data_IF_847658462968
#
_entry.id   IF_847658462968
#
_cell.length_a   1.000
_cell.length_b   1.000
_cell.length_c   1.000
_cell.angle_alpha   90.00
_cell.angle_beta   90.00
_cell.angle_gamma   90.00
#
_symmetry.space_group_name_H-M   'P 1'
#
loop_
_entity.id
_entity.type
_entity.pdbx_description
1 polymer ?
#
# COMPACT_ATOMS: atom_id res chain seq x y z
N UNK A 1 9.98 18.39 29.46
CA UNK A 1 10.64 18.50 27.47
C UNK A 1 10.10 17.21 27.20
N UNK A 2 10.17 15.87 27.65
CA UNK A 2 9.94 14.47 26.76
C UNK A 2 8.96 13.84 26.57
N UNK A 3 7.61 15.13 27.65
CA UNK A 3 6.29 14.52 27.55
C UNK A 3 5.33 15.34 26.15
N UNK A 4 6.15 16.28 26.13
CA UNK A 4 5.23 17.50 25.18
C UNK A 4 6.22 16.66 24.04
N UNK A 5 7.28 16.63 23.60
CA UNK A 5 7.91 16.02 22.34
C UNK A 5 7.04 14.71 21.71
N UNK A 6 6.31 13.80 22.55
CA UNK A 6 5.94 12.73 22.53
C UNK A 6 4.53 12.88 22.26
N UNK A 7 3.62 14.05 22.57
CA UNK A 7 2.38 14.06 22.61
C UNK A 7 2.16 15.19 20.72
N UNK A 8 3.79 15.99 20.80
CA UNK A 8 3.07 16.72 19.64
C UNK A 8 3.61 15.54 18.61
N UNK A 9 4.78 14.80 18.04
CA UNK A 9 4.84 13.33 17.66
C UNK A 9 3.86 12.77 17.30
N UNK A 10 3.05 12.20 18.59
CA UNK A 10 1.53 11.50 18.19
C UNK A 10 0.65 12.09 17.65
N UNK A 11 0.51 13.68 17.53
CA UNK A 11 -0.27 14.32 16.87
C UNK A 11 -0.52 14.67 15.37
N UNK A 12 0.97 14.47 15.17
CA UNK A 12 1.64 15.07 13.85
C UNK A 12 1.25 13.01 12.80
N UNK A 13 1.88 12.29 13.02
CA UNK A 13 1.59 10.91 13.31
C UNK A 13 0.45 10.67 13.14
N UNK A 14 -0.89 10.69 13.35
CA UNK A 14 -1.85 10.87 13.65
C UNK A 14 -2.88 11.84 12.52
N UNK A 15 -1.97 13.06 12.07
CA UNK A 15 -2.41 14.08 11.20
C UNK A 15 -1.89 13.53 9.96
N UNK A 16 -0.08 12.67 9.84
CA UNK A 16 -0.25 12.05 8.50
C UNK A 16 -0.95 10.73 8.04
N UNK A 17 -1.05 10.29 9.24
CA UNK A 17 -1.92 8.81 8.80
C UNK A 17 -3.44 9.09 8.26
N UNK A 18 -3.82 10.05 9.08
CA UNK A 18 -5.01 10.73 8.10
C UNK A 18 -5.79 11.29 6.71
N UNK A 19 -4.38 11.53 6.58
CA UNK A 19 -4.35 12.25 5.25
C UNK A 19 -3.79 11.05 4.40
N UNK A 20 -3.37 10.65 4.74
CA UNK A 20 -2.27 9.37 3.61
C UNK A 20 -3.63 8.26 3.12
N UNK A 21 -4.33 8.02 4.15
CA UNK A 21 -5.73 7.04 3.94
C UNK A 21 -6.88 7.96 3.75
N UNK A 22 -6.96 8.76 3.46
CA UNK A 22 -8.09 9.89 3.34
C UNK A 22 -8.97 9.60 2.53
N UNK A 23 -8.42 8.58 0.94
CA UNK A 23 -9.45 8.12 -0.14
C UNK A 23 -10.12 6.83 0.44
N UNK A 24 -9.28 5.85 1.11
CA UNK A 24 -9.77 4.74 2.12
C UNK A 24 -10.50 5.11 3.02
N UNK A 25 -10.77 6.25 4.06
CA UNK A 25 -11.66 6.74 5.00
C UNK A 25 -12.98 7.23 4.11
N UNK A 26 -12.81 7.70 2.90
CA UNK A 26 -13.82 8.43 2.28
C UNK A 26 -14.74 6.85 1.69
N UNK A 27 -13.79 6.11 0.98
CA UNK A 27 -14.38 5.26 0.83
C UNK A 27 -15.59 4.01 1.49
N UNK A 28 -14.63 4.37 2.63
CA UNK A 28 -15.29 3.67 4.15
C UNK A 28 -16.85 4.11 4.16
N UNK A 29 -17.31 5.36 3.87
CA UNK A 29 -18.61 5.73 4.48
C UNK A 29 -19.72 5.15 3.72
N UNK A 30 -19.16 4.58 2.24
CA UNK A 30 -20.27 3.26 1.54
C UNK A 30 -19.84 1.78 1.12
N UNK A 31 -18.21 1.95 2.05
CA UNK A 31 -17.68 0.15 1.54
C UNK A 31 -17.50 -0.11 3.05
N UNK A 32 -17.89 -1.06 3.64
CA UNK A 32 -18.01 -1.60 5.09
C UNK A 32 -16.83 -1.82 5.53
N UNK A 33 -16.14 -2.82 4.48
CA UNK A 33 -14.90 -3.51 4.07
C UNK A 33 -13.47 -2.54 4.33
N UNK A 34 -13.90 -1.19 3.50
CA UNK A 34 -13.06 -0.49 3.48
C UNK A 34 -12.57 0.76 5.16
N UNK A 35 -13.73 0.64 5.46
CA UNK A 35 -14.39 1.32 6.83
C UNK A 35 -13.40 0.35 7.96
N UNK A 36 -13.15 -0.81 7.73
CA UNK A 36 -12.79 -1.92 8.71
C UNK A 36 -11.25 -1.66 8.56
N UNK A 37 -11.18 -1.93 6.98
CA UNK A 37 -9.36 -1.79 6.55
C UNK A 37 -8.85 -0.19 7.36
N UNK A 38 -9.52 0.64 7.24
CA UNK A 38 -9.06 1.96 7.53
C UNK A 38 -8.47 1.76 9.42
N UNK A 39 -10.02 1.27 10.07
CA UNK A 39 -9.93 0.88 11.30
C UNK A 39 -8.76 0.20 11.72
N UNK A 40 -8.25 -0.91 11.06
CA UNK A 40 -7.40 -1.71 11.12
C UNK A 40 -5.94 -1.49 11.03
N UNK A 41 -6.25 -0.26 9.94
CA UNK A 41 -4.67 0.06 9.89
C UNK A 41 -4.24 1.13 10.46
N UNK A 42 -5.03 2.12 11.21
CA UNK A 42 -4.43 2.80 12.55
C UNK A 42 -3.72 2.27 13.55
N UNK A 43 -3.79 1.21 13.65
CA UNK A 43 -3.44 0.06 14.79
C UNK A 43 -2.48 -0.68 14.46
N UNK A 44 -2.10 -1.15 13.18
CA UNK A 44 -1.22 -1.78 12.62
C UNK A 44 0.04 -1.23 12.98
N UNK A 45 0.96 -2.61 14.04
CA UNK A 45 2.17 -2.31 13.86
C UNK A 45 3.11 -3.48 13.43
N UNK A 46 4.33 -3.73 13.75
CA UNK A 46 5.07 -5.07 14.47
C UNK A 46 4.84 -5.88 15.25
N UNK A 47 3.79 -5.64 16.01
CA UNK A 47 3.66 -6.12 17.26
C UNK A 47 1.86 -6.51 17.11
N UNK A 48 1.51 -6.29 16.09
CA UNK A 48 0.15 -7.09 15.89
C UNK A 48 -0.06 -8.38 15.51
N UNK A 49 -0.64 -8.87 16.50
CA UNK A 49 -0.96 -10.42 16.01
C UNK A 49 -1.70 -10.91 14.64
N UNK A 50 -0.87 -12.06 14.53
CA UNK A 50 -1.43 -12.78 13.32
C UNK A 50 -2.43 -12.63 12.62
N UNK A 51 -3.53 -13.33 13.87
CA UNK A 51 -4.76 -13.20 13.90
C UNK A 51 -5.49 -12.20 13.65
N UNK A 52 -5.20 -10.59 13.83
CA UNK A 52 -5.45 -9.35 13.69
C UNK A 52 -5.06 -9.07 12.12
N UNK A 53 -3.59 -10.04 12.34
CA UNK A 53 -2.82 -9.03 10.93
C UNK A 53 -4.16 -10.01 9.50
N UNK A 54 -4.61 -11.27 9.53
CA UNK A 54 -5.25 -11.97 8.71
C UNK A 54 -6.59 -11.39 8.56
N UNK A 55 -7.15 -10.84 9.60
CA UNK A 55 -8.35 -9.67 10.07
C UNK A 55 -8.01 -8.68 8.61
N UNK A 56 -7.42 -7.97 9.13
CA UNK A 56 -6.77 -6.40 8.20
C UNK A 56 -6.85 -7.23 6.47
N UNK A 57 -5.85 -8.48 6.25
CA UNK A 57 -5.92 -8.96 4.75
C UNK A 57 -7.26 -9.44 4.29
N UNK A 58 -8.05 -10.00 5.07
CA UNK A 58 -9.33 -10.26 4.88
C UNK A 58 -10.23 -9.29 4.62
N UNK A 59 -10.02 -8.22 5.18
CA UNK A 59 -11.23 -6.72 4.89
C UNK A 59 -10.55 -6.71 3.75
N UNK A 60 -9.28 -5.96 3.81
CA UNK A 60 -8.51 -5.50 2.43
C UNK A 60 -8.77 -5.93 1.31
N UNK A 61 -8.70 -7.31 0.90
CA UNK A 61 -8.84 -8.08 -0.18
C UNK A 61 -10.67 -8.15 -0.24
N UNK A 62 -11.49 -7.88 0.39
CA UNK A 62 -12.94 -7.39 0.25
C UNK A 62 -13.43 -6.12 -0.38
N UNK A 63 -11.95 -5.01 -0.38
CA UNK A 63 -12.49 -3.87 -1.21
C UNK A 63 -12.33 -3.93 -2.43
N UNK A 64 -13.44 -3.11 -3.68
CA UNK A 64 -13.36 -3.33 -5.28
C UNK A 64 -13.30 -2.52 -5.68
N UNK A 65 -12.36 -1.57 -5.57
CA UNK A 65 -12.06 -0.41 -6.41
C UNK A 65 -12.26 -0.10 -7.73
N UNK A 66 -13.31 -0.01 -8.22
CA UNK A 66 -13.67 0.09 -9.58
C UNK A 66 -13.23 1.15 -10.03
N UNK A 67 -11.80 1.34 -10.97
CA UNK A 67 -11.69 2.76 -11.55
C UNK A 67 -10.39 2.36 -12.43
N UNK A 68 -9.95 3.49 -13.46
CA UNK A 68 -9.06 3.36 -14.00
C UNK A 68 -8.16 2.70 -13.58
N UNK A 69 -6.70 2.05 -14.62
CA UNK A 69 -5.79 1.24 -14.01
C UNK A 69 -4.83 2.30 -13.03
N UNK A 70 -4.42 2.89 -13.51
CA UNK A 70 -3.85 3.97 -12.83
C UNK A 70 -4.37 4.46 -11.59
N UNK A 71 -5.71 5.13 -11.29
CA UNK A 71 -6.49 5.44 -10.06
C UNK A 71 -6.43 4.19 -9.07
N UNK A 72 -6.97 3.46 -10.04
CA UNK A 72 -6.81 1.61 -8.80
C UNK A 72 -5.28 1.58 -8.36
N UNK A 73 -4.16 1.54 -9.10
CA UNK A 73 -2.83 1.64 -8.75
C UNK A 73 -2.55 2.61 -7.26
N UNK A 74 -3.24 4.32 -7.92
CA UNK A 74 -2.45 4.61 -6.76
C UNK A 74 -3.69 4.92 -5.62
N UNK A 75 -4.74 4.29 -5.11
CA UNK A 75 -5.48 4.28 -4.61
C UNK A 75 -5.18 3.26 -3.47
N UNK A 76 -4.40 1.81 -3.96
CA UNK A 76 -3.96 0.68 -3.27
C UNK A 76 -2.67 0.85 -2.73
N UNK A 77 -1.81 1.95 -3.70
CA UNK A 77 -0.73 2.04 -3.10
C UNK A 77 -0.27 2.74 -1.38
N UNK A 78 -1.50 3.51 -0.96
CA UNK A 78 -0.45 3.93 0.23
C UNK A 78 -0.99 2.24 1.19
N UNK A 79 -2.33 1.77 0.93
CA UNK A 79 -2.43 0.61 1.67
C UNK A 79 -1.11 -0.56 1.48
N UNK A 80 -1.02 -1.17 0.44
CA UNK A 80 -0.40 -1.81 0.16
C UNK A 80 1.25 -1.51 0.79
N UNK A 81 1.89 -0.72 0.55
CA UNK A 81 2.77 -0.11 1.12
C UNK A 81 3.01 -0.55 2.38
N UNK A 82 2.03 0.38 3.08
CA UNK A 82 2.39 0.55 5.07
C UNK A 82 1.58 -1.04 5.62
N UNK A 83 1.22 -2.04 4.77
CA UNK A 83 0.86 -3.42 4.93
C UNK A 83 2.20 -4.05 4.74
N UNK A 84 2.71 -3.69 3.81
CA UNK A 84 3.78 -4.71 3.77
C UNK A 84 5.28 -4.41 4.75
N UNK A 85 5.02 -2.61 5.11
CA UNK A 85 6.15 -2.36 6.29
C UNK A 85 6.29 -2.87 7.41
N UNK A 86 4.88 -2.91 7.75
CA UNK A 86 4.75 -3.88 9.38
C UNK A 86 4.50 -5.54 8.82
N UNK A 87 4.09 -6.09 7.50
CA UNK A 87 3.71 -7.28 7.25
C UNK A 87 4.38 -8.06 6.80
N UNK A 88 5.49 -8.11 6.34
CA UNK A 88 5.87 -8.49 4.73
C UNK A 88 5.60 -10.05 4.51
N UNK A 89 5.13 -10.69 5.17
CA UNK A 89 4.78 -11.79 5.08
C UNK A 89 3.69 -11.79 3.75
N UNK A 90 2.68 -11.02 4.01
CA UNK A 90 1.82 -10.62 3.06
C UNK A 90 2.53 -10.45 1.85
N UNK A 91 2.89 -10.14 1.55
CA UNK A 91 3.93 -9.86 0.10
C UNK A 91 2.76 -10.73 -0.90
N UNK A 92 2.81 -12.18 -0.90
CA UNK A 92 2.62 -13.32 -2.00
C UNK A 92 0.88 -12.71 -2.37
N UNK A 93 0.24 -12.15 -1.48
CA UNK A 93 -1.26 -11.55 -1.34
C UNK A 93 -1.77 -10.62 -1.71
N UNK A 94 -0.89 -9.32 -1.78
CA UNK A 94 -1.07 -8.25 -2.06
C UNK A 94 0.17 -7.34 -2.84
N UNK A 95 1.57 -7.52 -3.44
CA UNK A 95 1.94 -7.12 -4.03
C UNK A 95 0.97 -7.14 -5.49
N UNK A 96 0.34 -8.02 -5.83
CA UNK A 96 0.00 -7.70 -7.54
C UNK A 96 -1.05 -6.51 -7.43
N UNK A 97 -1.67 -5.72 -6.07
CA UNK A 97 -2.29 -4.12 -6.80
C UNK A 97 -1.29 -3.38 -7.25
N UNK A 98 -0.27 -3.94 -6.76
CA UNK A 98 0.87 -2.31 -7.58
C UNK A 98 1.40 -3.24 -8.95
N UNK A 99 1.55 -3.83 -9.12
CA UNK A 99 2.26 -4.92 -10.31
C UNK A 99 1.16 -4.91 -11.02
N UNK A 100 0.36 -5.56 -11.18
CA UNK A 100 -0.82 -5.94 -12.18
C UNK A 100 -1.28 -4.75 -12.83
N UNK A 101 -1.69 -3.18 -12.84
CA UNK A 101 -1.52 -2.20 -13.35
C UNK A 101 -0.58 -1.80 -13.85
N UNK A 102 0.38 -1.66 -13.29
CA UNK A 102 1.40 -1.20 -14.21
C UNK A 102 1.76 -2.12 -15.70
N UNK A 103 1.98 -3.33 -14.95
CA UNK A 103 1.70 -4.51 -16.22
C UNK A 103 0.79 -4.20 -17.52
N UNK A 104 -0.16 -4.00 -16.68
CA UNK A 104 -1.59 -3.26 -17.67
C UNK A 104 -1.20 -2.50 -18.37
N UNK A 105 -0.30 -1.62 -17.94
CA UNK A 105 0.32 -0.32 -18.94
C UNK A 105 1.59 -0.38 -19.88
N UNK A 106 1.59 -1.92 -19.97
CA UNK A 106 2.85 -2.29 -20.61
C UNK A 106 4.22 -2.45 -19.75
N UNK A 107 4.51 -2.11 -18.10
CA UNK A 107 5.57 -2.52 -18.07
C UNK A 107 5.80 -4.19 -17.93
N UNK A 108 7.08 -4.41 -18.10
CA UNK A 108 6.56 -5.98 -18.05
C UNK A 108 8.28 -6.90 -17.87
N UNK A 109 9.07 -5.77 -17.45
CA UNK A 109 10.36 -6.03 -16.75
C UNK A 109 10.66 -5.82 -15.02
N UNK A 110 10.99 -6.65 -14.25
CA UNK A 110 11.12 -6.00 -12.94
C UNK A 110 11.88 -4.76 -12.53
N UNK A 111 13.06 -4.72 -12.78
CA UNK A 111 13.62 -3.44 -13.09
C UNK A 111 12.79 -2.16 -13.35
N UNK A 112 12.35 -2.11 -14.56
CA UNK A 112 11.20 -1.32 -14.59
C UNK A 112 9.94 -1.23 -13.91
N UNK A 113 9.60 -2.10 -13.93
CA UNK A 113 8.21 -2.15 -12.58
C UNK A 113 8.91 -1.71 -11.51
N UNK A 114 9.72 -2.05 -10.78
CA UNK A 114 10.32 -1.07 -9.62
C UNK A 114 10.48 0.54 -9.79
N UNK A 115 11.47 0.96 -10.85
CA UNK A 115 11.48 1.94 -11.26
C UNK A 115 10.04 2.42 -11.25
N UNK A 116 9.13 2.17 -11.75
CA UNK A 116 7.58 2.64 -11.89
C UNK A 116 6.85 3.27 -10.94
N UNK A 117 7.04 1.97 -9.45
CA UNK A 117 6.64 2.39 -8.42
C UNK A 117 7.48 3.38 -7.52
N UNK A 118 8.66 3.38 -7.95
CA UNK A 118 9.50 4.34 -7.26
C UNK A 118 9.28 5.80 -7.67
N UNK A 119 8.61 5.94 -9.35
CA UNK A 119 8.51 6.82 -9.80
C UNK A 119 7.17 7.63 -9.63
N UNK A 120 6.77 6.72 -9.23
CA UNK A 120 5.01 6.98 -8.51
C UNK A 120 4.88 7.54 -7.64
N UNK A 121 5.61 7.21 -6.51
CA UNK A 121 5.99 7.54 -5.33
C UNK A 121 6.42 8.72 -5.50
N UNK A 122 7.52 9.57 -5.81
CA UNK A 122 7.95 10.45 -6.27
C UNK A 122 7.26 11.39 -6.65
N UNK A 123 6.39 11.20 -8.04
CA UNK A 123 5.28 12.22 -8.71
C UNK A 123 3.97 12.51 -7.43
N UNK A 124 3.91 11.60 -6.44
CA UNK A 124 2.60 11.65 -5.84
C UNK A 124 2.87 12.95 -4.85
N UNK A 125 4.06 12.51 -4.48
CA UNK A 125 4.45 13.43 -2.77
C UNK A 125 4.94 14.56 -3.51
N UNK A 126 5.22 14.47 -5.04
CA UNK A 126 5.70 16.28 -5.14
C UNK A 126 3.92 16.82 -4.71
N UNK A 127 2.91 16.33 -5.60
CA UNK A 127 1.50 16.62 -5.62
C UNK A 127 1.24 16.49 -4.06
N UNK A 128 1.25 15.75 -3.01
CA UNK A 128 0.54 15.66 -1.67
C UNK A 128 1.68 15.32 -1.06
N UNK A 129 2.53 16.10 -0.31
CA UNK A 129 3.36 15.58 0.68
C UNK A 129 2.71 14.41 1.59
N UNK A 130 1.16 14.12 1.85
CA UNK A 130 0.90 13.46 2.69
C UNK A 130 0.49 12.58 2.02
N UNK A 131 0.90 11.89 0.32
CA UNK A 131 0.22 10.88 -0.40
C UNK A 131 1.13 9.28 0.26
N UNK A 132 1.87 9.40 1.11
CA UNK A 132 2.56 8.12 1.78
C UNK A 132 2.75 8.64 3.30
N UNK A 133 2.98 7.45 4.18
CA UNK A 133 3.56 7.43 5.75
C UNK A 133 4.79 7.83 5.29
N UNK A 134 5.36 8.38 6.21
CA UNK A 134 6.95 7.73 6.45
C UNK A 134 6.94 6.24 6.12
N UNK A 135 6.45 5.36 6.55
CA UNK A 135 6.53 3.81 6.75
C UNK A 135 6.47 3.18 5.10
N UNK A 136 5.34 3.90 4.82
CA UNK A 136 5.07 3.78 3.53
C UNK A 136 6.74 3.82 2.16
N UNK A 137 6.88 5.50 3.04
CA UNK A 137 8.02 5.33 1.73
C UNK A 137 9.11 4.57 2.01
N UNK A 138 9.56 4.32 3.63
CA UNK A 138 10.55 3.38 3.61
C UNK A 138 10.47 2.17 3.31
N UNK A 139 9.26 1.23 3.18
CA UNK A 139 8.86 0.18 2.43
C UNK A 139 9.61 0.48 0.86
N UNK A 140 8.96 1.44 0.50
CA UNK A 140 8.89 1.83 -1.11
C UNK A 140 10.58 1.84 -1.82
N UNK A 141 11.74 2.39 -0.52
CA UNK A 141 12.77 3.16 -0.83
C UNK A 141 13.89 1.73 -0.60
N UNK A 142 13.52 0.81 0.63
CA UNK A 142 14.67 0.27 1.16
C UNK A 142 13.98 -1.52 1.04
N UNK A 143 12.71 -1.88 1.47
CA UNK A 143 12.80 -2.92 0.70
C UNK A 143 11.93 -3.68 -0.63
N UNK A 144 11.60 -2.70 -0.91
CA UNK A 144 10.82 -2.93 -2.65
C UNK A 144 12.00 -3.49 -3.35
N UNK A 145 13.23 -2.86 -3.40
CA UNK A 145 14.53 -3.23 -4.57
C UNK A 145 15.08 -4.98 -4.24
N UNK A 146 14.80 -5.02 -2.89
CA UNK A 146 14.94 -6.43 -2.48
C UNK A 146 14.25 -7.49 -2.81
N UNK A 147 12.90 -7.07 -3.71
CA UNK A 147 11.69 -7.80 -3.83
C UNK A 147 11.74 -8.66 -5.38
N UNK A 148 13.24 -8.29 -6.08
CA UNK A 148 12.92 -8.55 -7.47
C UNK A 148 12.32 -10.25 -7.88
N UNK A 149 12.45 -11.13 -7.09
CA UNK A 149 11.89 -12.46 -7.52
C UNK A 149 10.60 -12.51 -7.10
N UNK A 150 10.19 -11.66 -6.13
CA UNK A 150 8.81 -11.15 -6.02
C UNK A 150 7.44 -10.70 -7.02
N UNK A 151 8.84 -9.56 -7.45
CA UNK A 151 8.07 -9.08 -8.42
C UNK A 151 8.13 -9.35 -9.92
N UNK A 152 9.06 -9.90 -10.08
CA UNK A 152 9.26 -11.27 -11.09
C UNK A 152 8.20 -12.14 -10.90
N UNK A 153 7.77 -13.15 -10.07
CA UNK A 153 7.02 -14.15 -9.90
C UNK A 153 5.16 -13.38 -10.05
N UNK A 154 5.03 -12.08 -9.99
CA UNK A 154 3.51 -11.25 -9.96
C UNK A 154 3.30 -10.93 -11.80
N UNK A 155 4.77 -10.26 -12.37
CA UNK A 155 4.82 -10.14 -13.70
C UNK A 155 4.31 -11.38 -14.49
N UNK A 156 5.16 -12.68 -14.09
CA UNK A 156 4.70 -14.19 -14.66
C UNK A 156 3.38 -14.24 -14.70
N UNK A 157 2.76 -14.34 -13.31
CA UNK A 157 1.00 -14.51 -13.35
C UNK A 157 0.00 -13.85 -13.99
N UNK A 158 0.77 -12.63 -14.41
CA UNK A 158 -0.13 -11.04 -15.15
C UNK A 158 0.07 -12.17 -16.46
N UNK A 159 1.25 -12.30 -16.84
CA UNK A 159 1.27 -13.31 -18.23
C UNK A 159 0.47 -14.38 -18.62
N UNK A 160 0.29 -15.05 -17.45
CA UNK A 160 -0.40 -16.57 -17.97
C UNK A 160 -2.08 -15.94 -17.38
N UNK A 161 -2.32 -15.41 -17.10
CA UNK A 161 -4.18 -14.29 -17.07
C UNK A 161 -3.96 -14.24 -18.13
N UNK A 162 -3.11 -13.43 -18.95
CA UNK A 162 -3.39 -12.82 -20.63
C UNK A 162 -3.72 -13.78 -21.34
N UNK A 163 -2.73 -14.97 -21.28
CA UNK A 163 -2.77 -16.49 -22.38
C UNK A 163 -3.91 -17.38 -22.06
N UNK A 164 -4.90 -17.04 -21.24
CA UNK A 164 -6.04 -17.98 -20.61
C UNK A 164 -7.40 -17.03 -20.90
#
# INVERSE_FOLDING_TARGET
MKILDKIFNKKDNESEFEKSFSDLKRMGDIVPSAKRTYELLKDLNFETSELDSEKLLTEFNKIQYASNTNSFFYFYFPIVSYILYYKPYFEKDILKYLIGPNFANGTTEKKEMMQMILGAMNFKLKDNIYYLTKESRDWVINELPKLERQVDREIQICWKELNE
#
